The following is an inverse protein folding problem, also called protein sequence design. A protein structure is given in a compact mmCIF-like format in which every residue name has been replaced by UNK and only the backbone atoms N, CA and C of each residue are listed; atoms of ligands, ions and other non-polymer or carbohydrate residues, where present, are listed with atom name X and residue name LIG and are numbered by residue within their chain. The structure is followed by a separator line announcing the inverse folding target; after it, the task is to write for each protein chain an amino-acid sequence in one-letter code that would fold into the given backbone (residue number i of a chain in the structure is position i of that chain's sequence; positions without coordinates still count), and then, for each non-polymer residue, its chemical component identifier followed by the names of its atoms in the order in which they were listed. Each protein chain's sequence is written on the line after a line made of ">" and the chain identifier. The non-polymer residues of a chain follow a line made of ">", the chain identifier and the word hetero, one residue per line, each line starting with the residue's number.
data_IF_358031950253
#
_entry.id   IF_358031950253
#
_cell.length_a   1.000
_cell.length_b   1.000
_cell.length_c   1.000
_cell.angle_alpha   90.00
_cell.angle_beta   90.00
_cell.angle_gamma   90.00
#
_symmetry.space_group_name_H-M   'P 1'
#
loop_
_entity.id
_entity.type
_entity.pdbx_description
1 polymer ?
#
# COMPACT_ATOMS: atom_id res chain seq x y z
N UNK A 1 27.36 -9.99 2.30
CA UNK A 1 25.49 -10.01 2.29
C UNK A 1 25.62 -10.21 0.39
N UNK A 2 25.23 -11.37 -0.27
CA UNK A 2 24.85 -11.19 -1.46
C UNK A 2 24.07 -10.20 -1.80
N UNK A 3 23.70 -9.11 -2.84
CA UNK A 3 22.84 -8.41 -3.35
C UNK A 3 21.55 -9.57 -4.02
N UNK A 4 20.29 -9.28 -3.12
CA UNK A 4 19.44 -9.66 -3.64
C UNK A 4 19.06 -9.40 -5.24
N UNK A 5 19.63 -8.55 -5.99
CA UNK A 5 19.76 -7.84 -7.14
C UNK A 5 20.98 -7.63 -8.36
N UNK A 6 20.89 -7.83 -9.42
CA UNK A 6 22.00 -7.65 -10.32
C UNK A 6 22.39 -6.36 -10.63
N UNK A 7 23.65 -5.87 -10.49
CA UNK A 7 24.43 -4.59 -11.02
C UNK A 7 25.38 -4.81 -11.97
N UNK A 8 25.49 -3.88 -13.12
CA UNK A 8 26.76 -3.98 -13.56
C UNK A 8 27.44 -2.92 -13.85
N UNK A 9 28.97 -2.42 -14.39
CA UNK A 9 29.04 -1.11 -14.36
C UNK A 9 28.88 -0.73 -15.78
N UNK A 10 28.58 0.66 -15.73
CA UNK A 10 28.89 1.35 -17.38
C UNK A 10 29.61 0.99 -18.13
N UNK A 11 31.24 0.56 -18.20
CA UNK A 11 32.01 0.37 -18.72
C UNK A 11 32.05 -1.54 -19.06
N UNK A 12 31.45 -2.30 -18.58
CA UNK A 12 30.96 -3.65 -19.18
C UNK A 12 30.24 -3.56 -20.23
N UNK A 13 30.83 -4.67 -20.89
CA UNK A 13 30.22 -5.12 -22.29
C UNK A 13 28.73 -6.05 -21.83
N UNK A 14 28.06 -6.19 -23.24
CA UNK A 14 26.54 -7.03 -22.77
C UNK A 14 27.01 -7.96 -22.73
N UNK A 15 28.07 -8.88 -22.88
CA UNK A 15 28.71 -10.17 -22.48
C UNK A 15 29.01 -10.49 -21.26
N UNK A 16 29.51 -9.75 -20.61
CA UNK A 16 29.79 -9.58 -18.97
C UNK A 16 28.95 -9.60 -18.06
N UNK A 17 27.40 -8.62 -19.12
CA UNK A 17 26.60 -8.43 -18.36
C UNK A 17 25.38 -10.28 -18.12
N UNK A 18 25.77 -11.04 -19.44
CA UNK A 18 25.47 -12.21 -19.09
C UNK A 18 25.89 -12.96 -18.56
N UNK A 19 27.02 -13.19 -18.81
CA UNK A 19 28.32 -13.35 -17.19
C UNK A 19 28.17 -13.58 -15.62
N UNK A 20 27.81 -12.63 -15.37
CA UNK A 20 27.24 -11.75 -14.40
C UNK A 20 25.83 -12.35 -13.84
N UNK A 21 24.93 -12.47 -14.80
CA UNK A 21 23.67 -13.15 -15.12
C UNK A 21 23.71 -14.54 -14.75
N UNK A 22 24.42 -15.01 -15.31
CA UNK A 22 24.25 -16.62 -15.23
C UNK A 22 25.43 -16.87 -13.69
N UNK A 23 26.41 -16.18 -12.96
CA UNK A 23 26.86 -16.25 -11.95
C UNK A 23 26.06 -15.95 -10.92
N UNK A 24 24.99 -15.00 -10.95
CA UNK A 24 24.30 -14.51 -9.52
C UNK A 24 23.00 -15.00 -9.57
N UNK A 25 22.42 -14.86 -10.63
CA UNK A 25 20.89 -14.49 -11.24
C UNK A 25 20.10 -16.05 -10.30
N UNK A 26 20.45 -16.88 -9.58
CA UNK A 26 19.80 -17.44 -9.34
C UNK A 26 19.65 -17.37 -7.84
N UNK A 27 20.15 -16.03 -7.17
CA UNK A 27 20.26 -15.71 -5.87
C UNK A 27 19.39 -14.52 -5.83
N UNK A 28 19.15 -13.91 -6.75
CA UNK A 28 18.43 -12.84 -7.07
C UNK A 28 16.46 -12.81 -7.18
N UNK A 29 16.34 -11.87 -6.32
CA UNK A 29 14.61 -11.34 -6.73
C UNK A 29 13.83 -11.85 -7.81
N UNK A 30 15.04 -10.37 -8.69
CA UNK A 30 14.56 -10.48 -10.16
C UNK A 30 15.52 -10.65 -10.64
N UNK A 31 15.43 -11.07 -12.44
CA UNK A 31 16.56 -10.71 -13.30
C UNK A 31 16.06 -9.51 -14.83
N UNK A 32 14.52 -9.22 -14.22
CA UNK A 32 14.35 -8.66 -15.49
C UNK A 32 14.70 -7.07 -15.85
N UNK A 33 15.25 -7.03 -14.47
CA UNK A 33 15.92 -5.08 -14.42
C UNK A 33 17.37 -5.32 -13.75
N UNK A 34 18.27 -4.73 -15.02
CA UNK A 34 19.67 -5.04 -14.55
C UNK A 34 20.20 -3.23 -13.95
N UNK A 35 20.37 -3.28 -12.99
CA UNK A 35 20.88 -1.77 -12.46
C UNK A 35 22.73 -1.23 -12.99
N UNK A 36 22.98 -0.18 -13.29
CA UNK A 36 23.87 0.14 -13.87
C UNK A 36 24.41 1.15 -12.69
N UNK A 37 25.56 1.16 -12.38
CA UNK A 37 26.34 1.96 -11.09
C UNK A 37 27.40 2.25 -11.57
N UNK A 38 28.37 3.45 -10.74
CA UNK A 38 29.28 3.54 -11.51
C UNK A 38 30.38 3.29 -10.27
N UNK A 39 31.44 3.45 -10.29
CA UNK A 39 32.61 2.59 -9.49
C UNK A 39 32.40 3.26 -7.96
N UNK A 40 31.74 4.69 -7.75
CA UNK A 40 31.35 5.05 -6.82
C UNK A 40 30.08 4.14 -5.56
N UNK A 41 29.35 3.22 -6.26
CA UNK A 41 27.92 2.61 -5.94
C UNK A 41 26.80 3.48 -6.38
N UNK A 42 27.23 4.74 -7.19
CA UNK A 42 25.99 5.44 -7.41
C UNK A 42 25.20 5.01 -8.34
N UNK A 43 23.67 4.91 -8.61
CA UNK A 43 22.93 4.45 -9.56
C UNK A 43 22.92 5.23 -10.79
N UNK A 44 23.12 4.98 -12.41
CA UNK A 44 23.14 6.05 -12.72
C UNK A 44 21.92 5.37 -13.87
N UNK A 45 21.27 4.10 -14.38
CA UNK A 45 20.31 3.89 -14.74
C UNK A 45 19.91 2.21 -14.41
N UNK A 46 18.83 2.08 -15.04
CA UNK A 46 17.93 0.97 -15.04
C UNK A 46 17.55 0.28 -16.40
N UNK A 47 18.37 -0.73 -16.91
CA UNK A 47 18.11 -1.03 -18.41
C UNK A 47 17.27 -2.66 -18.27
N UNK A 48 16.47 -3.18 -18.81
CA UNK A 48 15.65 -4.04 -19.24
C UNK A 48 16.33 -4.99 -19.28
N UNK A 49 16.23 -6.79 -18.96
CA UNK A 49 17.18 -7.45 -19.61
C UNK A 49 16.75 -7.74 -21.06
N UNK A 50 15.63 -7.39 -21.22
CA UNK A 50 15.16 -7.72 -22.64
C UNK A 50 16.41 -6.68 -24.06
N UNK A 51 16.88 -5.43 -23.56
CA UNK A 51 17.27 -4.46 -24.13
C UNK A 51 18.93 -5.23 -23.98
N UNK A 52 19.43 -5.54 -23.45
CA UNK A 52 20.93 -6.65 -23.24
C UNK A 52 20.47 -7.79 -24.70
N UNK A 53 19.40 -8.17 -24.30
CA UNK A 53 18.94 -9.76 -25.09
C UNK A 53 18.98 -9.51 -26.78
N UNK A 54 18.53 -7.96 -27.12
CA UNK A 54 18.48 -7.82 -28.49
C UNK A 54 20.03 -7.23 -28.69
N UNK A 55 20.49 -6.76 -27.64
CA UNK A 55 22.12 -5.52 -28.09
C UNK A 55 23.34 -6.95 -28.59
N UNK A 56 23.85 -6.82 -29.58
CA UNK A 56 25.18 -7.36 -30.05
C UNK A 56 25.72 -7.51 -28.36
N UNK A 57 27.00 -8.37 -28.08
CA UNK A 57 27.50 -9.14 -27.63
C UNK A 57 28.34 -7.97 -26.72
N UNK A 58 29.11 -7.26 -27.88
CA UNK A 58 30.88 -6.62 -27.77
C UNK A 58 29.72 -4.83 -27.43
N UNK A 59 28.48 -4.67 -27.34
CA UNK A 59 27.98 -3.17 -27.31
C UNK A 59 28.69 -3.11 -25.60
N UNK A 60 28.98 -1.88 -25.29
CA UNK A 60 28.84 -1.45 -24.31
C UNK A 60 27.59 -1.01 -23.23
N UNK A 61 27.27 -1.39 -22.25
CA UNK A 61 26.35 -0.47 -21.62
C UNK A 61 26.01 0.69 -21.26
N UNK A 62 26.97 1.55 -21.56
CA UNK A 62 27.07 3.02 -21.75
C UNK A 62 26.18 3.13 -22.73
N UNK A 63 26.13 2.80 -23.86
CA UNK A 63 26.30 3.20 -25.54
C UNK A 63 24.27 2.64 -25.14
N UNK A 64 23.53 1.43 -24.21
CA UNK A 64 22.17 1.23 -23.98
C UNK A 64 21.81 2.46 -23.08
N UNK A 65 22.31 2.97 -22.27
CA UNK A 65 22.07 3.91 -20.87
C UNK A 65 21.31 5.18 -21.79
N UNK A 66 20.42 5.52 -21.11
CA UNK A 66 19.00 6.95 -21.48
C UNK A 66 19.29 7.68 -20.16
N UNK A 67 19.88 7.02 -19.14
CA UNK A 67 20.13 7.83 -17.93
C UNK A 67 18.93 8.63 -17.38
N UNK A 68 17.59 7.75 -17.29
CA UNK A 68 16.33 7.72 -16.69
C UNK A 68 15.93 6.92 -16.03
N UNK A 69 16.06 6.84 -15.19
CA UNK A 69 16.03 5.84 -14.20
C UNK A 69 14.81 6.40 -12.78
N UNK A 70 13.82 5.36 -11.93
CA UNK A 70 13.11 6.00 -11.37
C UNK A 70 13.37 4.84 -9.90
N UNK A 71 13.83 5.78 -8.85
CA UNK A 71 14.65 5.34 -7.68
C UNK A 71 13.18 5.73 -6.25
N UNK A 72 13.42 4.65 -5.49
CA UNK A 72 12.59 4.98 -4.55
C UNK A 72 13.76 5.68 -3.19
N UNK A 73 13.57 6.64 -2.42
CA UNK A 73 14.70 7.08 -1.55
C UNK A 73 14.64 6.14 -0.02
N UNK A 74 15.59 5.76 0.32
CA UNK A 74 15.23 4.91 1.79
C UNK A 74 14.47 5.26 2.95
N UNK A 75 14.12 7.06 2.86
CA UNK A 75 13.27 7.61 3.54
C UNK A 75 12.13 7.87 3.42
N UNK A 76 11.89 7.19 1.93
CA UNK A 76 10.07 7.12 1.13
C UNK A 76 9.33 6.22 2.18
N UNK A 77 8.51 6.94 2.97
CA UNK A 77 6.84 6.53 2.96
C UNK A 77 6.59 4.89 2.10
N UNK A 78 5.93 3.82 2.73
CA UNK A 78 5.70 2.82 1.58
C UNK A 78 4.74 2.71 0.93
N UNK A 79 3.50 3.99 1.29
CA UNK A 79 2.37 4.55 0.89
C UNK A 79 2.85 5.33 -0.48
N UNK A 80 4.11 6.48 -0.67
CA UNK A 80 4.71 6.65 -1.51
C UNK A 80 5.16 5.46 -2.41
N UNK A 81 5.84 4.51 -2.20
CA UNK A 81 6.34 3.70 -2.82
C UNK A 81 5.23 2.81 -3.40
N UNK A 82 4.07 2.79 -3.03
CA UNK A 82 3.02 2.10 -3.84
C UNK A 82 2.28 2.81 -4.61
N UNK A 83 2.92 3.92 -4.78
CA UNK A 83 2.14 4.99 -5.86
C UNK A 83 3.07 5.01 -7.05
N UNK A 84 4.40 4.96 -6.59
CA UNK A 84 5.81 4.72 -7.54
C UNK A 84 5.17 3.71 -8.49
N UNK A 85 4.61 2.93 -7.60
CA UNK A 85 4.82 1.13 -8.26
C UNK A 85 3.23 1.56 -9.24
N UNK A 86 2.45 1.95 -8.67
CA UNK A 86 1.31 1.88 -10.19
C UNK A 86 1.07 2.97 -11.15
N UNK A 87 2.50 4.21 -10.68
CA UNK A 87 2.34 4.89 -12.02
C UNK A 87 3.42 4.42 -12.94
N UNK A 88 4.52 3.66 -12.87
CA UNK A 88 5.47 3.60 -13.74
C UNK A 88 5.36 2.15 -14.33
N UNK A 89 3.83 1.06 -13.56
CA UNK A 89 4.53 -0.74 -14.18
C UNK A 89 5.41 -1.17 -14.28
N UNK A 90 5.94 -0.86 -12.89
CA UNK A 90 7.33 -1.76 -13.01
C UNK A 90 7.53 -2.75 -12.05
N UNK A 91 8.46 -3.90 -12.16
CA UNK A 91 8.28 -5.08 -11.29
C UNK A 91 8.73 -4.91 -9.97
N UNK A 92 10.37 -4.22 -10.06
CA UNK A 92 11.11 -3.93 -9.12
C UNK A 92 11.52 -2.40 -9.38
N UNK A 93 11.63 -1.76 -8.18
CA UNK A 93 12.20 -0.25 -8.30
C UNK A 93 13.64 -0.53 -7.21
N UNK A 94 14.42 0.04 -7.56
CA UNK A 94 15.85 0.80 -7.15
C UNK A 94 15.68 1.59 -5.50
N UNK A 95 16.27 1.14 -4.71
CA UNK A 95 16.29 2.22 -3.08
C UNK A 95 17.67 2.74 -3.20
N UNK A 96 17.77 4.02 -3.15
CA UNK A 96 18.60 4.79 -3.22
C UNK A 96 18.92 5.63 -2.33
N UNK A 97 20.05 6.17 -1.36
CA UNK A 97 20.12 7.06 -0.46
C UNK A 97 20.03 8.12 -0.96
N UNK A 98 20.95 9.77 -0.29
CA UNK A 98 20.26 10.67 -0.41
C UNK A 98 21.90 10.96 -1.50
N UNK A 99 22.99 10.22 -1.74
CA UNK A 99 23.98 10.23 -2.46
C UNK A 99 23.65 9.89 -3.98
N UNK A 100 22.44 9.03 -3.91
CA UNK A 100 21.75 8.06 -5.13
C UNK A 100 22.83 7.27 -4.64
N UNK A 101 23.33 6.26 -3.89
CA UNK A 101 24.24 5.00 -3.73
C UNK A 101 22.88 3.64 -4.00
N UNK A 102 22.77 2.77 -4.54
CA UNK A 102 22.14 2.24 -4.50
C UNK A 102 22.49 0.85 -3.59
N UNK A 103 21.06 1.22 -2.66
CA UNK A 103 21.19 0.19 -1.24
C UNK A 103 20.53 -0.97 -1.46
N UNK A 104 19.66 -1.24 -2.57
CA UNK A 104 18.66 -2.54 -2.50
C UNK A 104 17.66 -2.30 -3.62
N UNK A 105 16.49 -3.45 -3.25
CA UNK A 105 15.54 -3.08 -4.41
C UNK A 105 14.35 -3.56 -3.54
N UNK A 106 13.17 -3.02 -3.84
CA UNK A 106 12.04 -3.34 -3.86
C UNK A 106 11.08 -3.90 -4.75
N UNK A 107 10.53 -5.21 -4.75
CA UNK A 107 9.89 -5.92 -5.39
C UNK A 107 8.09 -5.19 -5.24
N UNK A 108 7.43 -5.61 -6.51
CA UNK A 108 5.77 -5.15 -6.42
C UNK A 108 5.17 -6.37 -5.74
N UNK A 109 5.42 -7.23 -5.44
CA UNK A 109 4.81 -8.48 -4.33
C UNK A 109 4.77 -7.61 -2.93
N UNK A 110 5.93 -7.30 -2.48
CA UNK A 110 6.77 -6.37 -1.37
C UNK A 110 5.55 -5.40 -0.95
N UNK A 111 5.57 -4.96 -1.90
CA UNK A 111 4.50 -3.39 -1.90
C UNK A 111 2.94 -4.16 -1.76
N UNK A 112 2.81 -5.07 -2.47
CA UNK A 112 0.88 -5.60 -2.47
C UNK A 112 1.12 -6.22 -1.13
N UNK A 113 1.86 -6.75 -0.33
CA UNK A 113 1.46 -7.34 0.80
C UNK A 113 1.38 -6.07 1.61
N UNK A 114 2.05 -4.85 1.65
CA UNK A 114 1.84 -4.07 2.91
C UNK A 114 0.65 -2.93 2.22
N UNK A 115 0.53 -3.28 1.08
CA UNK A 115 -0.67 -2.28 0.63
C UNK A 115 -2.47 -2.92 0.79
N UNK A 116 -2.37 -4.64 1.18
CA UNK A 116 -3.47 -5.37 1.88
C UNK A 116 -3.58 -4.87 3.04
N UNK A 117 -2.10 -5.04 4.07
CA UNK A 117 -1.91 -5.30 5.49
C UNK A 117 -2.49 -3.59 5.70
N UNK A 118 -2.50 -2.54 5.08
CA UNK A 118 -2.80 -0.94 5.12
C UNK A 118 -4.43 -0.99 4.79
N UNK A 119 -4.98 -1.72 3.92
CA UNK A 119 -6.34 -1.85 3.38
C UNK A 119 -7.05 -2.64 5.31
N UNK A 120 -6.30 -3.44 5.24
CA UNK A 120 -7.20 -4.46 6.51
C UNK A 120 -7.18 -3.77 7.52
N UNK A 121 -5.97 -2.77 7.87
CA UNK A 121 -6.30 -2.14 9.15
C UNK A 121 -6.80 -0.65 8.73
N UNK A 122 -7.46 -0.54 7.70
CA UNK A 122 -8.04 0.78 7.17
C UNK A 122 -9.96 0.42 7.62
N UNK A 123 -9.91 -0.36 7.06
CA UNK A 123 -11.19 -0.92 7.09
C UNK A 123 -11.70 -1.46 9.12
N UNK A 124 -10.67 -1.83 9.62
CA UNK A 124 -10.88 -2.24 10.72
C UNK A 124 -10.69 -0.97 11.41
N UNK A 125 -10.16 -0.14 11.44
CA UNK A 125 -10.67 1.34 12.14
C UNK A 125 -11.73 2.36 11.78
N UNK A 126 -12.20 1.95 10.62
CA UNK A 126 -13.97 2.27 10.07
C UNK A 126 -14.29 1.58 10.78
N UNK A 127 -14.60 -0.02 11.52
CA UNK A 127 -14.97 -0.37 12.07
C UNK A 127 -15.43 -0.36 13.09
N UNK A 128 -14.51 0.50 14.02
CA UNK A 128 -14.51 1.21 15.29
C UNK A 128 -13.84 -0.03 15.82
N UNK A 129 -12.65 -0.89 15.40
CA UNK A 129 -11.66 -1.92 16.06
C UNK A 129 -10.20 -1.42 15.84
N UNK A 130 -9.56 -1.47 16.76
CA UNK A 130 -8.23 -1.45 17.14
C UNK A 130 -7.81 -2.56 15.97
N UNK A 131 -6.46 -2.39 15.30
CA UNK A 131 -5.98 -3.09 14.26
C UNK A 131 -5.53 -3.97 15.07
N UNK A 132 -5.91 -5.81 14.25
CA UNK A 132 -5.52 -7.14 14.93
C UNK A 132 -3.95 -6.59 14.04
N UNK A 133 -2.98 -7.60 15.25
CA UNK A 133 -1.51 -7.62 14.19
C UNK A 133 -1.42 -9.35 14.00
N UNK A 134 -2.93 -10.06 13.84
CA UNK A 134 -2.57 -11.07 13.05
C UNK A 134 -4.39 -12.02 12.19
N UNK A 135 -4.36 -12.45 11.47
CA UNK A 135 -5.40 -13.15 10.57
C UNK A 135 -6.40 -13.06 11.80
N UNK A 136 -7.55 -12.73 11.06
CA UNK A 136 -8.89 -13.00 12.11
C UNK A 136 -9.57 -14.25 12.11
N UNK A 137 -8.72 -15.13 11.58
CA UNK A 137 -9.54 -16.66 12.19
C UNK A 137 -8.51 -17.28 13.30
N UNK A 138 -7.29 -16.63 13.59
CA UNK A 138 -6.04 -17.12 14.56
C UNK A 138 -6.65 -16.02 15.71
N UNK A 139 -7.13 -15.26 16.40
CA UNK A 139 -7.76 -14.70 17.07
C UNK A 139 -8.64 -15.27 18.20
N UNK A 140 -8.22 -14.77 19.59
CA UNK A 140 -8.53 -16.18 20.67
C UNK A 140 -9.47 -15.01 20.53
N UNK A 141 -11.23 -15.58 20.93
CA UNK A 141 -12.47 -14.69 20.91
C UNK A 141 -12.67 -13.63 22.17
N UNK A 142 -11.71 -13.88 23.00
CA UNK A 142 -11.60 -13.14 23.93
C UNK A 142 -10.84 -11.68 24.36
N UNK A 143 -9.66 -11.81 23.26
CA UNK A 143 -9.05 -11.12 22.88
C UNK A 143 -9.34 -9.96 22.06
N UNK A 144 -10.45 -10.94 20.68
CA UNK A 144 -11.19 -9.88 19.91
C UNK A 144 -12.21 -9.24 21.03
N UNK A 145 -13.05 -9.49 21.72
CA UNK A 145 -14.04 -9.02 22.64
C UNK A 145 -13.36 -8.19 23.08
N UNK A 146 -12.24 -7.67 23.96
CA UNK A 146 -11.48 -7.31 24.45
C UNK A 146 -11.28 -6.10 23.66
N UNK A 147 -10.84 -5.97 22.01
CA UNK A 147 -10.76 -4.50 21.54
C UNK A 147 -11.80 -4.09 20.96
N UNK A 148 -13.15 -5.02 21.43
CA UNK A 148 -14.33 -4.05 20.81
C UNK A 148 -15.18 -3.72 22.01
N UNK A 149 -14.33 -4.08 23.06
CA UNK A 149 -15.51 -3.59 24.35
C UNK A 149 -15.24 -2.03 24.47
N UNK A 150 -14.54 -1.52 24.47
CA UNK A 150 -13.95 0.13 24.11
C UNK A 150 -15.30 0.90 23.50
N UNK A 151 -15.09 0.24 22.40
CA UNK A 151 -16.10 0.97 21.54
C UNK A 151 -17.47 0.49 21.65
N UNK A 152 -17.86 -0.67 21.73
CA UNK A 152 -19.09 -0.98 22.07
C UNK A 152 -19.80 -0.37 23.71
N UNK A 153 -18.87 -0.38 24.81
CA UNK A 153 -19.16 0.89 26.06
C UNK A 153 -19.80 1.99 25.23
N UNK A 154 -18.78 2.70 24.75
CA UNK A 154 -19.34 4.42 24.28
C UNK A 154 -20.56 4.03 23.15
N UNK A 155 -21.25 3.20 22.50
CA UNK A 155 -22.15 3.27 21.73
C UNK A 155 -23.30 2.77 23.03
N UNK A 156 -23.26 2.05 23.69
CA UNK A 156 -23.91 1.83 24.76
C UNK A 156 -24.54 3.24 25.68
N UNK A 157 -23.28 3.66 26.00
CA UNK A 157 -23.42 4.85 26.51
C UNK A 157 -24.37 6.13 25.86
N UNK A 158 -24.26 6.15 24.38
CA UNK A 158 -24.86 6.74 23.39
C UNK A 158 -26.23 6.43 23.35
N UNK A 159 -26.56 4.95 23.15
CA UNK A 159 -27.87 4.24 23.29
C UNK A 159 -28.54 4.94 24.76
N UNK A 160 -27.86 4.92 25.83
CA UNK A 160 -28.52 5.05 27.37
C UNK A 160 -29.38 6.66 26.72
N UNK A 161 -27.94 7.62 26.75
CA UNK A 161 -28.44 8.90 26.61
C UNK A 161 -29.63 8.72 25.59
N UNK A 162 -29.51 8.81 24.58
CA UNK A 162 -30.42 8.49 23.46
C UNK A 162 -31.92 8.44 24.24
N UNK A 163 -32.04 6.80 24.85
CA UNK A 163 -33.65 6.41 25.55
C UNK A 163 -33.68 7.50 26.67
N UNK A 164 -32.84 8.02 27.21
CA UNK A 164 -33.60 9.14 28.31
C UNK A 164 -33.76 10.40 27.88
N UNK A 165 -33.64 10.76 26.85
CA UNK A 165 -33.64 12.31 26.18
C UNK A 165 -35.36 12.07 25.23
N UNK A 166 -35.49 10.73 24.83
CA UNK A 166 -36.46 10.06 24.31
C UNK A 166 -37.96 9.89 25.66
N UNK A 167 -37.46 9.33 26.22
CA UNK A 167 -37.99 9.33 27.98
C UNK A 167 -38.62 10.65 28.29
N UNK A 168 -37.44 11.26 28.33
CA UNK A 168 -38.02 12.99 28.61
C UNK A 168 -38.80 13.58 27.97
N UNK A 169 -38.73 13.63 26.82
CA UNK A 169 -39.83 14.40 25.41
C UNK A 169 -41.31 13.16 25.08
N UNK A 170 -41.08 12.03 25.54
CA UNK A 170 -42.25 10.94 25.39
C UNK A 170 -43.55 11.58 25.19
N UNK A 171 -44.01 12.51 26.36
CA UNK A 171 -45.14 13.10 26.43
C UNK A 171 -45.44 14.43 24.83
N UNK A 172 -44.17 14.88 24.35
CA UNK A 172 -44.38 15.92 23.65
C UNK A 172 -44.49 14.86 22.29
N UNK A 173 -44.12 14.03 22.11
CA UNK A 173 -44.00 12.85 21.27
C UNK A 173 -45.30 12.10 20.75
N UNK A 174 -45.94 12.02 22.17
CA UNK A 174 -47.12 11.00 21.79
C UNK A 174 -48.17 12.06 21.66
N UNK A 175 -48.23 12.89 21.76
CA UNK A 175 -48.94 14.37 21.45
C UNK A 175 -48.99 14.61 20.17
N UNK A 176 -47.27 14.60 19.49
CA UNK A 176 -47.38 14.80 18.47
C UNK A 176 -48.23 14.13 17.11
N UNK A 177 -47.83 12.43 17.70
CA UNK A 177 -48.46 10.80 16.86
C UNK A 177 -49.68 11.42 17.24
N UNK A 178 -50.48 12.00 18.43
CA UNK A 178 -51.77 12.17 17.92
C UNK A 178 -52.87 12.89 16.92
N UNK A 179 -51.45 13.96 16.68
CA UNK A 179 -51.97 15.10 15.84
C UNK A 179 -51.67 15.00 14.56
N UNK A 180 -50.84 13.74 13.96
CA UNK A 180 -50.55 13.69 13.22
C UNK A 180 -51.87 12.26 12.46
N UNK A 181 -52.23 11.62 13.32
CA UNK A 181 -53.72 11.05 13.34
C UNK A 181 -54.87 11.53 12.38
N UNK A 182 -54.27 13.39 12.75
CA UNK A 182 -55.61 13.97 12.38
C UNK A 182 -55.69 14.79 11.02
N UNK A 183 -54.16 14.64 10.76
CA UNK A 183 -53.79 15.50 9.69
C UNK A 183 -54.67 15.37 8.59
N UNK A 184 -55.06 14.00 8.16
CA UNK A 184 -56.21 13.51 7.17
C UNK A 184 -57.25 14.29 7.14
N UNK A 185 -57.98 14.16 8.32
CA UNK A 185 -59.19 14.75 8.73
C UNK A 185 -59.10 15.96 8.64
N UNK A 186 -58.19 16.91 8.90
CA UNK A 186 -58.53 18.25 8.80
C UNK A 186 -57.90 18.98 7.01
N UNK A 187 -56.94 18.09 6.54
CA UNK A 187 -57.15 18.12 5.16
C UNK A 187 -58.44 17.74 4.20
N UNK A 188 -59.34 16.55 4.96
CA UNK A 188 -60.45 16.66 4.21
C UNK A 188 -61.15 17.27 4.22
N UNK A 189 -61.82 17.88 5.81
CA UNK A 189 -62.42 18.72 5.54
C UNK A 189 -62.31 20.42 5.33
N UNK A 190 -60.64 21.01 5.17
CA UNK A 190 -60.16 22.19 4.86
C UNK A 190 -60.14 22.16 3.11
N UNK A 191 -60.64 21.15 2.31
CA UNK A 191 -60.17 20.89 0.50
C UNK A 191 -62.10 20.74 0.20
N UNK A 192 -62.76 22.08 0.55
CA UNK A 192 -64.13 22.22 -0.14
C UNK A 192 -63.93 23.45 -0.67
#
# INVERSE_FOLDING_TARGET
>A
MIPNYIYVYEHNTVQEVFETIRRYGKNTETIDVIYIINDNGELLDDIRIRDFLLAPPQTMVSDLMDYRYISLNAHDDQEMASEVFKMNNRVALPVVDENKILLGIVTIDDILWVAQEEFTEDIQKIGGTEALQAPYLDINLFKLLQKRAGWLIILFIGELFTATVMQYFEHEIEAATVLALFIPLIVSSGGN
#
